data_IF_495031990289
#
_entry.id   IF_495031990289
#
_cell.length_a   1.000
_cell.length_b   1.000
_cell.length_c   1.000
_cell.angle_alpha   90.00
_cell.angle_beta   90.00
_cell.angle_gamma   90.00
#
_symmetry.space_group_name_H-M   'P 1'
#
loop_
_entity.id
_entity.type
_entity.pdbx_description
1 polymer ?
#
# COMPACT_ATOMS: atom_id res chain seq x y z
N UNK A 1 19.10 -10.51 17.82
CA UNK A 1 18.89 -11.37 16.66
C UNK A 1 18.10 -10.38 15.59
N UNK A 2 19.02 -10.19 14.78
CA UNK A 2 18.13 -9.30 13.00
C UNK A 2 17.01 -10.19 13.18
N UNK A 3 15.92 -9.78 12.90
CA UNK A 3 15.24 -10.83 12.09
C UNK A 3 15.31 -10.17 10.74
N UNK A 4 15.31 -11.63 9.75
CA UNK A 4 15.54 -11.61 8.40
C UNK A 4 14.17 -11.48 7.77
N UNK A 5 14.26 -10.87 6.12
CA UNK A 5 13.40 -10.74 5.53
C UNK A 5 12.19 -11.54 5.16
N UNK A 6 12.72 -12.81 5.58
CA UNK A 6 12.21 -14.16 5.65
C UNK A 6 10.97 -14.14 6.82
N UNK A 7 11.57 -13.90 8.30
CA UNK A 7 11.22 -14.03 9.50
C UNK A 7 10.18 -12.68 9.54
N UNK A 8 10.12 -11.97 8.95
CA UNK A 8 8.95 -10.60 8.75
C UNK A 8 8.29 -10.98 8.18
N UNK A 9 8.24 -11.85 6.60
CA UNK A 9 7.21 -12.04 5.95
C UNK A 9 6.64 -13.67 6.51
N UNK A 10 7.16 -14.31 7.10
CA UNK A 10 6.10 -15.48 8.03
C UNK A 10 5.15 -14.62 8.93
N UNK A 11 6.57 -12.93 9.60
CA UNK A 11 4.99 -12.77 10.72
C UNK A 11 4.01 -12.08 10.11
N UNK A 12 4.19 -11.49 8.85
CA UNK A 12 3.06 -10.74 8.03
C UNK A 12 1.87 -11.42 7.57
N UNK A 13 2.44 -12.70 7.18
CA UNK A 13 1.34 -13.50 7.17
C UNK A 13 0.63 -14.07 8.35
N UNK A 14 1.33 -14.22 9.49
CA UNK A 14 0.81 -14.36 11.00
C UNK A 14 -0.40 -13.28 10.78
N UNK A 15 -0.11 -11.76 10.95
CA UNK A 15 -0.38 -10.56 11.55
C UNK A 15 -1.76 -10.57 10.90
N UNK A 16 -1.71 -11.21 9.18
CA UNK A 16 -2.52 -10.75 8.07
C UNK A 16 -3.74 -12.14 8.45
N UNK A 17 -3.80 -13.36 9.40
CA UNK A 17 -4.56 -13.85 8.97
C UNK A 17 -5.33 -13.55 10.33
N UNK A 18 -5.03 -12.22 11.70
CA UNK A 18 -5.26 -12.18 12.65
C UNK A 18 -6.00 -10.76 13.01
N UNK A 19 -5.67 -10.33 11.33
CA UNK A 19 -6.55 -8.93 10.91
C UNK A 19 -5.56 -7.52 11.77
N UNK A 20 -4.31 -8.12 12.31
CA UNK A 20 -3.81 -7.39 13.11
C UNK A 20 -3.28 -5.69 12.54
N UNK A 21 -3.71 -5.13 11.78
CA UNK A 21 -3.55 -4.40 10.67
C UNK A 21 -2.64 -3.78 10.51
N UNK A 22 -2.74 -3.10 12.03
CA UNK A 22 -1.21 -2.27 12.72
C UNK A 22 0.20 -2.79 12.38
N UNK A 23 0.55 -4.00 12.85
CA UNK A 23 1.34 -4.98 12.76
C UNK A 23 1.77 -5.64 11.30
N UNK A 24 0.58 -5.95 10.80
CA UNK A 24 1.15 -6.03 9.26
C UNK A 24 1.26 -4.53 8.58
N UNK A 25 1.07 -3.14 8.74
CA UNK A 25 1.79 -2.61 8.16
C UNK A 25 3.23 -2.48 8.51
N UNK A 26 3.78 -2.96 9.77
CA UNK A 26 4.85 -2.75 9.92
C UNK A 26 6.05 -3.41 9.46
N UNK A 27 5.05 -4.70 9.26
CA UNK A 27 5.79 -5.70 8.42
C UNK A 27 6.15 -5.98 7.00
N UNK A 28 5.00 -5.17 6.52
CA UNK A 28 5.29 -4.69 4.99
C UNK A 28 5.86 -3.23 5.02
N UNK A 29 5.88 -2.30 6.05
CA UNK A 29 7.14 -1.09 5.60
C UNK A 29 8.53 -1.58 5.75
N UNK A 30 8.89 -2.81 6.94
CA UNK A 30 10.33 -2.85 7.05
C UNK A 30 10.68 -3.92 5.71
N UNK A 31 9.93 -4.97 5.08
CA UNK A 31 9.70 -5.11 3.50
C UNK A 31 10.23 -4.02 2.17
N UNK A 32 9.48 -3.43 2.75
CA UNK A 32 9.19 -2.63 1.66
C UNK A 32 10.66 -1.04 1.80
N UNK A 33 11.08 -1.39 2.81
CA UNK A 33 12.72 -0.23 2.84
C UNK A 33 13.73 -1.75 2.15
N UNK A 34 13.60 -2.42 2.39
CA UNK A 34 14.57 -3.76 1.58
C UNK A 34 13.96 -3.55 0.22
N UNK A 35 12.99 -3.96 0.06
CA UNK A 35 12.33 -4.10 -1.17
C UNK A 35 11.01 -3.19 -1.98
N UNK A 36 11.93 -1.92 -2.45
CA UNK A 36 11.42 -0.89 -2.55
C UNK A 36 10.31 -0.41 -3.24
N UNK A 37 10.54 -1.35 -4.77
CA UNK A 37 10.02 -1.18 -5.58
C UNK A 37 9.21 -2.66 -6.09
N UNK A 38 9.55 -3.42 -5.01
CA UNK A 38 8.37 -4.82 -5.32
C UNK A 38 6.82 -4.72 -4.98
N UNK A 39 6.43 -4.64 -6.82
CA UNK A 39 5.27 -4.72 -7.39
C UNK A 39 4.10 -5.35 -6.27
N UNK A 40 4.33 -6.42 -5.21
CA UNK A 40 3.85 -7.36 -4.79
C UNK A 40 3.25 -6.81 -3.56
N UNK A 41 4.26 -6.74 -2.71
CA UNK A 41 4.52 -5.97 -1.19
C UNK A 41 3.75 -4.39 -1.46
N UNK A 42 3.94 -3.82 -2.37
CA UNK A 42 3.09 -2.39 -2.71
C UNK A 42 1.69 -2.79 -2.73
N UNK A 43 0.91 -3.77 -3.65
CA UNK A 43 0.18 -3.81 -3.95
C UNK A 43 -0.54 -4.97 -1.90
N UNK A 44 0.33 -4.97 -1.41
CA UNK A 44 -0.03 -5.75 -0.02
C UNK A 44 -0.22 -4.40 0.85
N UNK A 45 0.31 -3.54 0.62
CA UNK A 45 0.20 -2.36 1.17
C UNK A 45 -0.97 -1.49 1.16
N UNK A 46 -0.82 -1.53 -0.27
CA UNK A 46 -2.42 -0.59 -1.06
C UNK A 46 -4.02 -1.43 -0.40
N UNK A 47 -3.51 -2.85 -0.68
CA UNK A 47 -4.97 -3.43 -0.48
C UNK A 47 -4.96 -3.43 1.31
N UNK A 48 -3.81 -3.21 2.13
CA UNK A 48 -4.16 -3.41 3.56
C UNK A 48 -4.74 -1.86 3.80
N UNK A 49 -3.77 -0.88 3.59
CA UNK A 49 -4.32 0.21 4.11
C UNK A 49 -5.57 1.12 3.66
N UNK A 50 -5.86 0.88 1.89
CA UNK A 50 -6.91 1.79 0.93
C UNK A 50 -8.20 0.55 2.04
N UNK A 51 -8.08 -0.87 1.35
CA UNK A 51 -9.56 -1.41 1.22
C UNK A 51 -9.33 -2.07 3.16
N UNK A 52 -9.00 -2.43 3.48
CA UNK A 52 -9.16 -2.78 5.04
C UNK A 52 -8.56 -2.67 5.67
N UNK A 53 -7.49 -0.98 6.39
CA UNK A 53 -7.54 -0.16 7.38
C UNK A 53 -7.73 1.09 7.20
N UNK A 54 -8.29 1.27 6.25
CA UNK A 54 -8.90 2.68 5.72
C UNK A 54 -8.21 3.89 6.41
N UNK A 55 -6.92 3.59 6.01
CA UNK A 55 -5.98 4.99 6.31
C UNK A 55 -5.22 5.08 4.97
N UNK A 56 -6.38 6.10 4.41
CA UNK A 56 -5.64 6.61 2.65
C UNK A 56 -4.56 6.70 2.51
N UNK A 57 -4.46 7.88 3.29
CA UNK A 57 -3.14 9.24 3.50
C UNK A 57 -1.92 8.12 3.61
N UNK A 58 -1.82 6.79 4.59
CA UNK A 58 -0.82 6.10 4.58
C UNK A 58 -0.46 5.26 3.08
N UNK A 59 -1.86 4.69 2.72
CA UNK A 59 -1.32 3.88 1.81
C UNK A 59 -1.42 4.93 0.19
N UNK A 60 -1.67 6.00 0.60
CA UNK A 60 -1.64 6.49 -1.16
C UNK A 60 0.30 6.64 -1.48
N UNK A 61 1.09 6.67 -0.66
CA UNK A 61 2.47 7.06 -1.55
C UNK A 61 2.91 5.53 -1.99
N UNK A 62 2.37 4.30 -1.60
CA UNK A 62 3.05 3.10 -2.10
C UNK A 62 1.91 3.22 -2.97
N UNK A 63 0.26 3.18 -3.32
CA UNK A 63 -0.13 3.10 -4.70
C UNK A 63 0.62 4.17 -5.59
N UNK A 64 1.05 5.26 -5.54
CA UNK A 64 1.44 6.51 -6.32
C UNK A 64 2.86 5.39 -7.42
N UNK A 65 3.34 4.59 -6.18
CA UNK A 65 4.58 3.93 -6.81
C UNK A 65 4.24 2.86 -7.34
N UNK A 66 3.69 2.25 -6.95
CA UNK A 66 2.65 0.68 -8.02
C UNK A 66 2.18 1.17 -9.07
N UNK A 67 1.38 2.32 -9.40
CA UNK A 67 1.00 2.98 -10.13
C UNK A 67 2.02 3.70 -11.46
N UNK A 68 3.33 4.11 -10.93
CA UNK A 68 4.25 4.18 -11.86
C UNK A 68 4.75 3.01 -12.32
N UNK A 69 5.19 1.78 -11.25
CA UNK A 69 5.28 0.45 -11.49
C UNK A 69 4.65 -0.35 -12.83
N UNK A 70 3.12 -0.56 -12.72
CA UNK A 70 3.16 -1.01 -13.67
C UNK A 70 1.73 -0.10 -14.60
N UNK A 71 1.68 0.82 -14.74
CA UNK A 71 1.44 2.11 -15.42
C UNK A 71 -0.18 1.67 -15.58
N UNK A 72 -0.76 1.20 -14.73
CA UNK A 72 -2.28 0.42 -14.96
C UNK A 72 -3.30 1.60 -14.74
N UNK A 73 -4.89 1.50 -15.84
CA UNK A 73 -5.44 2.45 -15.49
C UNK A 73 -6.42 2.55 -14.27
N UNK A 74 -6.65 1.49 -13.64
CA UNK A 74 -6.80 0.99 -12.46
C UNK A 74 -6.50 1.48 -11.29
N UNK A 75 -4.87 1.46 -11.26
CA UNK A 75 -4.05 2.21 -10.35
C UNK A 75 -4.65 3.83 -10.31
N UNK A 76 -4.59 3.89 -11.63
CA UNK A 76 -5.13 5.53 -11.66
C UNK A 76 -6.03 5.91 -11.05
N UNK A 77 -7.52 5.23 -11.76
CA UNK A 77 -8.65 5.28 -11.42
C UNK A 77 -8.68 5.13 -9.46
N UNK A 78 -7.50 4.30 -8.78
CA UNK A 78 -7.82 3.76 -7.41
C UNK A 78 -7.25 5.49 -7.09
N UNK A 79 -6.24 5.80 -7.38
CA UNK A 79 -5.27 7.16 -6.86
C UNK A 79 -6.79 8.28 -6.69
N UNK A 80 -7.28 8.75 -8.06
CA UNK A 80 -8.12 9.79 -8.10
C UNK A 80 -9.38 9.12 -7.13
N UNK A 81 -9.84 8.09 -6.98
CA UNK A 81 -10.77 7.67 -5.68
C UNK A 81 -10.13 8.22 -4.09
N UNK A 82 -9.50 8.11 -3.86
CA UNK A 82 -8.46 7.91 -2.59
C UNK A 82 -8.04 9.70 -2.81
N UNK A 83 -8.52 10.74 -3.50
CA UNK A 83 -7.78 11.76 -3.59
C UNK A 83 -9.32 12.48 -3.58
N UNK A 84 -10.03 12.12 -3.87
CA UNK A 84 -11.44 12.69 -3.39
C UNK A 84 -11.60 12.43 -2.17
N UNK A 85 -11.61 11.26 -1.93
CA UNK A 85 -11.89 10.61 -0.30
C UNK A 85 -11.25 11.84 0.60
N UNK A 86 -10.12 12.11 0.31
CA UNK A 86 -9.42 13.19 1.52
C UNK A 86 -9.64 14.73 0.60
N UNK A 87 -10.47 14.55 0.04
CA UNK A 87 -11.07 16.03 -0.20
C UNK A 87 -10.08 16.99 -1.18
N UNK A 88 -9.58 16.04 -2.06
CA UNK A 88 -8.09 16.64 -3.06
C UNK A 88 -8.87 17.00 -4.23
N UNK A 89 -10.65 17.74 -4.77
CA UNK A 89 -10.70 17.31 -5.85
C UNK A 89 -9.91 17.24 -7.22
N UNK A 90 -9.04 18.67 -7.06
CA UNK A 90 -8.23 19.09 -8.28
C UNK A 90 -7.38 18.11 -8.39
N UNK A 91 -6.93 17.43 -7.41
CA UNK A 91 -5.56 16.26 -7.85
C UNK A 91 -6.27 15.01 -8.46
N UNK A 92 -7.54 14.92 -7.78
CA UNK A 92 -8.39 13.18 -8.67
C UNK A 92 -8.49 13.28 -9.91
N UNK A 93 -8.93 14.78 -10.52
CA UNK A 93 -9.18 14.97 -11.61
C UNK A 93 -7.55 15.18 -12.96
N UNK A 94 -6.37 15.02 -12.17
CA UNK A 94 -5.35 14.46 -12.83
C UNK A 94 -4.91 13.59 -13.08
N UNK A 95 -5.37 12.39 -11.74
CA UNK A 95 -5.32 11.24 -12.34
C UNK A 95 -6.14 10.33 -13.56
N UNK A 96 -7.16 10.95 -13.71
CA UNK A 96 -7.93 10.52 -15.39
C UNK A 96 -8.40 11.08 -16.01
N UNK A 97 -6.83 11.45 -16.40
CA UNK A 97 -6.07 12.11 -17.76
C UNK A 97 -5.38 11.63 -18.69
#
# INVERSE_FOLDING_TARGET
MFETPDDIYRSYQKFLRTKEYQRVYRCLERLLKEFPDDAQLLEDMVGLTIIFWKKLDTGKPSLIRLAKIRSYWLDNMLLSKVEVELGNIEKAKEYLK
#
